data_IF_397963561154
#
_entry.id   IF_397963561154
#
_cell.length_a   1.000
_cell.length_b   1.000
_cell.length_c   1.000
_cell.angle_alpha   90.00
_cell.angle_beta   90.00
_cell.angle_gamma   90.00
#
_symmetry.space_group_name_H-M   'P 1'
#
loop_
_entity.id
_entity.type
_entity.pdbx_description
1 polymer ?
#
# COMPACT_ATOMS: atom_id res chain seq x y z
N UNK A 1 -13.75 17.00 -20.87
CA UNK A 1 -13.19 16.42 -19.88
C UNK A 1 -11.26 16.67 -19.95
N UNK A 2 -10.91 17.52 -19.08
CA UNK A 2 -8.82 17.98 -19.49
C UNK A 2 -8.42 16.73 -18.05
N UNK A 3 -7.17 16.26 -18.79
CA UNK A 3 -6.34 15.76 -18.09
C UNK A 3 -5.03 15.57 -18.75
N UNK A 4 -3.92 16.22 -18.04
CA UNK A 4 -2.45 16.18 -18.36
C UNK A 4 -2.36 14.99 -18.75
N UNK A 5 -2.73 14.45 -20.02
CA UNK A 5 -2.22 13.30 -20.87
C UNK A 5 -1.94 13.58 -22.30
N UNK A 6 -1.12 12.86 -23.16
CA UNK A 6 -1.08 12.92 -24.20
C UNK A 6 -1.38 11.25 -25.12
N UNK A 7 -1.25 10.48 -24.86
CA UNK A 7 -1.68 9.18 -25.53
C UNK A 7 -2.46 8.21 -24.29
N UNK A 8 -3.67 7.63 -24.36
CA UNK A 8 -4.07 6.94 -22.93
C UNK A 8 -3.48 5.59 -23.08
N UNK A 9 -2.69 4.81 -24.16
CA UNK A 9 -2.02 3.59 -24.24
C UNK A 9 -0.41 3.51 -23.63
N UNK A 10 0.19 5.20 -23.37
CA UNK A 10 1.24 5.44 -22.78
C UNK A 10 1.75 6.16 -21.56
N UNK A 11 0.33 5.80 -21.04
CA UNK A 11 0.39 6.92 -19.67
C UNK A 11 1.56 6.78 -18.98
N UNK A 12 1.61 5.17 -18.40
CA UNK A 12 2.34 4.68 -17.47
C UNK A 12 3.98 4.53 -18.06
N UNK A 13 3.79 4.31 -19.19
CA UNK A 13 5.29 4.83 -19.51
C UNK A 13 6.03 6.13 -19.81
N UNK A 14 4.94 6.73 -20.05
CA UNK A 14 5.63 8.85 -20.24
C UNK A 14 5.80 8.92 -18.18
N UNK A 15 5.13 8.86 -17.47
CA UNK A 15 5.11 8.86 -16.22
C UNK A 15 6.26 8.35 -15.65
N UNK A 16 6.41 6.93 -15.65
CA UNK A 16 7.56 6.32 -15.74
C UNK A 16 8.50 7.20 -15.95
N UNK A 17 8.82 7.22 -17.36
CA UNK A 17 10.23 8.34 -17.92
C UNK A 17 10.25 9.55 -16.69
N UNK A 18 8.86 10.16 -16.52
CA UNK A 18 9.21 11.51 -16.11
C UNK A 18 9.93 11.75 -14.70
N UNK A 19 9.33 10.21 -14.04
CA UNK A 19 9.82 9.65 -12.66
C UNK A 19 11.38 9.43 -12.99
N UNK A 20 11.54 8.62 -13.42
CA UNK A 20 13.26 8.49 -13.60
C UNK A 20 13.85 9.65 -14.11
N UNK A 21 13.34 10.53 -14.81
CA UNK A 21 14.18 11.55 -15.50
C UNK A 21 14.41 12.48 -13.95
N UNK A 22 13.55 12.70 -13.05
CA UNK A 22 13.68 13.17 -12.08
C UNK A 22 14.43 12.85 -11.24
N UNK A 23 14.58 11.63 -10.96
CA UNK A 23 15.66 10.68 -10.07
C UNK A 23 16.63 9.60 -10.87
N UNK A 24 18.01 10.53 -11.18
CA UNK A 24 19.08 10.01 -11.74
C UNK A 24 19.56 8.65 -10.71
N UNK A 25 18.61 8.31 -9.57
CA UNK A 25 19.21 6.86 -9.00
C UNK A 25 18.65 6.02 -9.40
N UNK A 26 16.99 6.10 -9.86
CA UNK A 26 16.07 4.99 -10.14
C UNK A 26 16.71 4.83 -12.11
N UNK A 27 16.79 3.49 -11.87
CA UNK A 27 16.28 2.77 -13.62
C UNK A 27 15.06 2.21 -14.07
N UNK A 28 14.78 2.21 -15.37
CA UNK A 28 13.78 1.57 -15.49
C UNK A 28 14.06 0.49 -16.87
N UNK A 29 13.19 -0.58 -16.91
CA UNK A 29 13.15 -1.00 -18.30
C UNK A 29 11.64 -0.73 -19.11
N UNK A 30 11.68 -0.96 -20.32
CA UNK A 30 10.91 -0.44 -21.11
C UNK A 30 9.82 -1.73 -21.24
N UNK A 31 10.12 -2.97 -21.23
CA UNK A 31 9.54 -3.92 -22.00
C UNK A 31 9.81 -5.45 -21.14
N UNK A 32 9.72 -5.60 -20.06
CA UNK A 32 8.31 -5.31 -19.77
C UNK A 32 8.71 -4.32 -18.57
N UNK A 33 7.68 -3.56 -18.43
CA UNK A 33 8.06 -1.85 -17.84
C UNK A 33 8.05 -2.42 -16.33
N UNK A 34 8.95 -1.89 -15.69
CA UNK A 34 9.77 -1.94 -14.00
C UNK A 34 10.36 -0.68 -13.62
N UNK A 35 10.37 -0.41 -12.47
CA UNK A 35 11.81 0.40 -11.85
C UNK A 35 12.08 0.13 -10.88
N UNK A 36 13.89 0.24 -10.59
CA UNK A 36 14.56 -0.07 -9.66
C UNK A 36 15.75 0.92 -9.16
N UNK A 37 16.15 0.75 -8.07
CA UNK A 37 17.02 1.08 -7.40
C UNK A 37 18.51 0.43 -7.75
N UNK A 38 19.69 0.59 -7.22
CA UNK A 38 20.37 -0.19 -6.87
C UNK A 38 20.90 -0.32 -5.57
N UNK A 39 20.52 -1.66 -5.17
CA UNK A 39 20.57 -1.69 -3.25
C UNK A 39 22.26 -2.15 -2.87
N UNK A 40 22.53 -2.46 -1.71
CA UNK A 40 23.33 -3.34 -1.40
C UNK A 40 22.96 -4.65 -1.52
N UNK A 41 24.35 -5.56 -1.79
CA UNK A 41 24.16 -6.68 -1.96
C UNK A 41 23.98 -7.99 -0.90
N UNK A 42 24.03 -6.55 0.20
CA UNK A 42 24.11 -7.57 1.62
C UNK A 42 22.77 -7.76 1.92
N UNK A 43 21.99 -6.89 1.27
CA UNK A 43 20.19 -6.68 1.93
C UNK A 43 19.79 -7.98 0.94
N UNK A 44 18.02 -7.71 1.87
CA UNK A 44 17.25 -8.58 1.05
C UNK A 44 16.59 -7.53 0.09
N UNK A 45 16.00 -8.20 -1.26
CA UNK A 45 15.69 -7.04 -2.12
C UNK A 45 14.35 -7.34 -2.19
N UNK A 46 13.54 -6.28 -2.45
CA UNK A 46 12.16 -5.70 -1.73
C UNK A 46 11.45 -5.39 -3.47
N UNK A 47 10.30 -6.21 -3.67
CA UNK A 47 9.78 -5.71 -4.74
C UNK A 47 8.34 -6.19 -4.25
N UNK A 48 7.50 -4.79 -5.10
CA UNK A 48 6.23 -4.76 -4.99
C UNK A 48 5.65 -4.14 -6.56
N UNK A 49 4.08 -4.37 -6.63
CA UNK A 49 3.50 -3.53 -7.63
C UNK A 49 2.11 -3.54 -7.52
N UNK A 50 1.56 -3.54 -8.78
CA UNK A 50 -0.11 -3.69 -8.82
C UNK A 50 -0.14 -2.83 -10.23
N UNK A 51 -1.67 -2.30 -10.24
CA UNK A 51 -2.06 -1.18 -11.33
C UNK A 51 -1.43 0.30 -11.07
N UNK A 52 -1.84 1.12 -12.18
CA UNK A 52 -1.05 2.04 -12.13
C UNK A 52 -2.24 3.11 -11.62
N UNK A 53 -1.60 4.27 -11.26
CA UNK A 53 -3.03 5.59 -10.59
C UNK A 53 -2.95 5.27 -9.23
N UNK A 54 -2.38 4.71 -8.07
CA UNK A 54 -2.15 5.07 -7.12
C UNK A 54 -0.71 5.47 -6.49
N UNK A 55 -0.40 6.63 -7.74
CA UNK A 55 0.94 7.21 -7.46
C UNK A 55 1.39 7.91 -6.10
N UNK A 56 1.82 8.05 -4.87
CA UNK A 56 3.36 7.47 -5.47
C UNK A 56 3.40 6.24 -4.94
N UNK A 57 2.56 5.45 -4.45
CA UNK A 57 2.74 3.62 -4.71
C UNK A 57 2.44 3.37 -5.44
N UNK A 58 3.53 2.24 -6.10
CA UNK A 58 4.91 1.74 -5.34
C UNK A 58 6.25 2.59 -6.21
N UNK A 59 6.03 3.20 -7.24
CA UNK A 59 7.28 3.38 -7.94
C UNK A 59 7.89 5.15 -7.51
N UNK A 60 7.50 5.42 -6.27
CA UNK A 60 7.60 6.57 -5.80
C UNK A 60 8.26 6.22 -4.88
N UNK A 61 8.39 5.08 -4.18
CA UNK A 61 8.54 4.78 -2.77
C UNK A 61 9.93 3.74 -3.51
N UNK A 62 10.37 3.67 -4.49
CA UNK A 62 11.51 2.84 -4.97
C UNK A 62 13.27 3.96 -4.36
N UNK A 63 13.59 2.94 -3.43
CA UNK A 63 15.04 3.93 -3.09
C UNK A 63 15.63 3.43 -2.04
N UNK A 64 16.46 3.62 -1.40
CA UNK A 64 17.70 3.27 -0.24
C UNK A 64 16.59 3.57 1.16
N UNK A 65 16.34 2.44 1.98
CA UNK A 65 15.28 2.28 3.33
C UNK A 65 13.89 2.00 2.70
N UNK A 66 13.39 1.93 1.47
CA UNK A 66 12.36 1.10 1.14
C UNK A 66 12.73 -0.11 0.21
N UNK A 67 11.37 0.31 -1.00
CA UNK A 67 11.77 -1.09 -1.82
C UNK A 67 12.82 -1.06 -2.83
N UNK A 68 13.17 -2.11 -3.05
CA UNK A 68 14.06 -2.04 -4.44
C UNK A 68 13.66 -2.35 -5.56
N UNK A 69 12.44 -2.62 -6.01
CA UNK A 69 11.92 -2.42 -7.38
C UNK A 69 10.23 -2.37 -7.14
N UNK A 70 9.96 -1.94 -7.95
CA UNK A 70 8.29 -1.58 -8.54
C UNK A 70 7.84 -1.91 -9.88
N UNK A 71 6.31 -2.94 -9.63
CA UNK A 71 6.14 -3.23 -11.16
C UNK A 71 4.59 -2.36 -11.36
N UNK A 72 4.57 -1.53 -11.86
CA UNK A 72 3.95 -0.57 -12.75
C UNK A 72 2.93 -1.35 -14.08
N UNK A 73 1.39 -1.95 -13.67
CA UNK A 73 1.05 -2.37 -14.37
C UNK A 73 0.32 -0.85 -15.26
N UNK A 74 -0.83 -1.52 -15.84
CA UNK A 74 -1.91 -0.01 -17.05
C UNK A 74 -2.72 0.67 -15.65
N UNK A 75 -3.16 1.63 -16.21
CA UNK A 75 -3.92 1.99 -15.43
C UNK A 75 -5.34 1.18 -14.91
N UNK A 76 -5.35 1.10 -13.41
CA UNK A 76 -6.26 0.08 -12.83
C UNK A 76 -6.26 -1.40 -13.24
N UNK A 77 -5.05 -2.16 -14.20
CA UNK A 77 -4.52 -3.06 -14.51
C UNK A 77 -3.65 -3.55 -14.20
N UNK A 78 -3.54 -4.63 -13.21
CA UNK A 78 -2.30 -5.51 -12.42
C UNK A 78 -0.92 -5.33 -13.23
N UNK A 79 0.11 -5.71 -12.60
CA UNK A 79 1.28 -6.22 -13.22
C UNK A 79 0.98 -7.58 -13.77
N UNK A 80 2.03 -8.09 -14.53
CA UNK A 80 1.87 -9.30 -14.98
C UNK A 80 3.28 -9.87 -14.55
N UNK A 81 2.55 -11.60 -14.76
CA UNK A 81 3.74 -12.56 -13.30
C UNK A 81 5.37 -12.23 -14.19
N UNK A 82 5.58 -12.50 -15.40
CA UNK A 82 6.82 -12.15 -16.40
C UNK A 82 7.55 -10.81 -16.00
N UNK A 83 6.96 -9.92 -15.64
CA UNK A 83 6.82 -8.27 -15.47
C UNK A 83 7.54 -8.18 -13.94
N UNK A 84 6.96 -9.05 -12.98
CA UNK A 84 7.47 -9.01 -11.67
C UNK A 84 8.51 -10.27 -11.58
N UNK A 85 8.28 -11.25 -12.47
CA UNK A 85 9.52 -12.16 -12.51
C UNK A 85 10.84 -11.20 -12.77
N UNK A 86 10.95 -10.18 -13.79
CA UNK A 86 12.07 -9.84 -14.36
C UNK A 86 12.27 -8.98 -13.86
N UNK A 87 11.47 -8.09 -12.81
CA UNK A 87 11.74 -6.89 -12.29
C UNK A 87 13.06 -7.59 -10.66
N UNK A 88 11.78 -8.61 -10.30
CA UNK A 88 12.50 -9.30 -8.91
C UNK A 88 13.77 -9.86 -9.73
N UNK A 89 14.31 -11.02 -11.02
CA UNK A 89 15.59 -11.39 -11.03
C UNK A 89 16.63 -10.21 -11.40
N UNK A 90 16.50 -8.98 -12.18
CA UNK A 90 16.90 -7.53 -12.16
C UNK A 90 17.33 -7.08 -10.47
N UNK A 91 16.44 -7.31 -9.61
CA UNK A 91 17.36 -7.03 -7.89
C UNK A 91 17.74 -7.55 -7.40
N UNK A 92 17.52 -8.98 -7.58
CA UNK A 92 17.86 -10.32 -6.43
C UNK A 92 19.26 -10.45 -5.83
N UNK A 93 19.46 -10.22 -4.95
CA UNK A 93 20.51 -10.31 -4.36
C UNK A 93 20.61 -11.62 -3.81
N UNK A 94 22.01 -12.12 -2.87
CA UNK A 94 22.54 -13.85 -2.23
C UNK A 94 21.51 -13.32 -1.06
N UNK A 95 20.53 -12.66 -0.03
CA UNK A 95 19.87 -12.92 0.60
C UNK A 95 18.71 -13.05 0.21
N UNK A 96 17.91 -13.19 -1.17
CA UNK A 96 16.93 -13.25 -1.27
C UNK A 96 15.65 -12.04 -1.55
N UNK A 97 14.45 -12.33 -2.74
CA UNK A 97 13.78 -11.51 -2.98
C UNK A 97 12.63 -11.73 -1.68
N UNK A 98 12.03 -10.61 -1.65
CA UNK A 98 10.70 -10.56 -0.57
C UNK A 98 9.56 -9.45 -1.33
N UNK A 99 8.72 -10.04 -1.53
CA UNK A 99 7.59 -9.35 -2.45
C UNK A 99 6.51 -8.79 -1.83
N UNK A 100 6.05 -7.58 -1.69
CA UNK A 100 4.92 -6.93 -1.10
C UNK A 100 3.39 -7.36 -1.85
N UNK A 101 2.54 -7.90 -1.40
CA UNK A 101 1.13 -8.19 -2.36
C UNK A 101 0.08 -7.81 -1.88
N UNK A 102 -0.62 -6.94 -2.44
CA UNK A 102 -1.45 -6.36 -1.75
C UNK A 102 -2.72 -7.06 -2.42
N UNK A 103 -3.78 -7.47 -1.06
CA UNK A 103 -4.90 -8.22 -1.80
C UNK A 103 -5.79 -7.55 -2.45
N UNK A 104 -5.66 -7.91 -3.43
CA UNK A 104 -6.34 -8.07 -4.62
C UNK A 104 -6.02 -9.65 -5.74
N UNK A 105 -7.39 -10.21 -6.28
CA UNK A 105 -7.11 -11.14 -6.95
C UNK A 105 -6.41 -11.54 -7.81
N UNK A 106 -6.36 -10.83 -8.67
CA UNK A 106 -5.48 -10.60 -9.68
C UNK A 106 -3.90 -9.92 -9.26
N UNK A 107 -3.82 -9.63 -8.36
CA UNK A 107 -2.13 -9.35 -7.53
C UNK A 107 -1.55 -10.48 -6.84
N UNK A 108 -2.53 -11.19 -6.42
CA UNK A 108 -2.10 -12.40 -5.95
C UNK A 108 -1.81 -13.78 -7.06
N UNK A 109 -2.61 -13.76 -7.76
CA UNK A 109 -2.12 -14.80 -8.61
C UNK A 109 -1.05 -14.55 -9.90
N UNK A 110 -0.96 -13.19 -10.07
CA UNK A 110 0.21 -12.96 -10.53
C UNK A 110 1.08 -13.24 -9.78
N UNK A 111 1.72 -12.59 -8.37
CA UNK A 111 2.86 -12.33 -7.83
C UNK A 111 3.05 -13.62 -7.25
N UNK A 112 2.05 -14.75 -6.91
CA UNK A 112 2.69 -16.26 -6.48
C UNK A 112 2.95 -16.66 -7.41
N UNK A 113 2.78 -16.09 -8.96
CA UNK A 113 3.17 -17.58 -10.04
C UNK A 113 4.59 -17.42 -10.25
N UNK A 114 4.96 -15.75 -10.25
CA UNK A 114 6.39 -14.96 -9.78
C UNK A 114 7.32 -15.57 -9.12
N UNK A 115 6.85 -15.83 -7.65
CA UNK A 115 7.03 -16.64 -6.85
C UNK A 115 8.06 -18.28 -7.06
N UNK A 116 6.79 -18.63 -7.47
CA UNK A 116 7.10 -20.17 -7.73
C UNK A 116 8.27 -20.35 -8.78
N UNK A 117 8.12 -19.40 -10.02
CA UNK A 117 8.89 -19.18 -11.11
C UNK A 117 10.54 -19.01 -10.51
N UNK A 118 10.56 -17.69 -9.49
CA UNK A 118 11.97 -17.60 -9.28
C UNK A 118 12.86 -18.60 -8.65
N UNK A 119 11.71 -18.92 -7.40
CA UNK A 119 12.14 -20.40 -6.76
C UNK A 119 12.89 -21.83 -7.94
N UNK A 120 11.36 -22.02 -8.96
CA UNK A 120 12.53 -22.72 -10.20
C UNK A 120 13.47 -22.64 -10.11
N UNK A 121 13.93 -21.19 -9.92
CA UNK A 121 15.03 -20.88 -10.81
C UNK A 121 16.36 -20.86 -9.58
N UNK A 122 16.05 -21.03 -8.30
CA UNK A 122 16.95 -21.57 -7.22
C UNK A 122 17.33 -20.34 -6.55
N UNK A 123 16.32 -19.33 -6.81
CA UNK A 123 16.32 -17.59 -6.38
C UNK A 123 15.44 -18.15 -4.70
N UNK A 124 16.63 -17.59 -3.47
CA UNK A 124 15.43 -17.22 -2.23
C UNK A 124 14.49 -16.37 -1.95
N UNK A 125 12.83 -17.02 -2.41
CA UNK A 125 12.38 -15.78 -2.47
C UNK A 125 11.08 -16.43 -1.40
N UNK A 126 10.26 -14.97 -1.32
CA UNK A 126 9.42 -15.07 -0.06
C UNK A 126 8.44 -14.19 0.01
N UNK A 127 7.17 -14.00 0.40
CA UNK A 127 5.93 -13.10 0.05
C UNK A 127 5.45 -12.76 1.49
N UNK A 128 4.84 -11.23 1.37
CA UNK A 128 3.94 -10.67 2.39
C UNK A 128 2.66 -9.93 1.55
N UNK A 129 1.09 -10.76 2.38
CA UNK A 129 0.43 -10.24 1.23
C UNK A 129 0.13 -9.47 2.96
N UNK A 130 -0.97 -7.95 2.25
CA UNK A 130 -1.45 -6.76 2.44
C UNK A 130 -2.72 -7.03 2.93
N UNK A 131 -3.61 -6.78 3.58
CA UNK A 131 -5.19 -6.90 3.73
C UNK A 131 -5.42 -5.94 4.97
N UNK A 132 -5.10 -4.62 5.00
CA UNK A 132 -5.08 -3.38 5.83
C UNK A 132 -7.01 -3.23 5.99
N UNK A 133 -7.44 -3.36 4.74
CA UNK A 133 -8.77 -2.39 4.76
C UNK A 133 -9.50 -3.25 5.05
N UNK A 134 -10.55 -2.43 6.48
CA UNK A 134 -11.50 -3.19 7.03
C UNK A 134 -12.72 -2.90 6.49
N UNK A 135 -13.07 -2.33 5.36
CA UNK A 135 -14.04 -2.08 4.85
C UNK A 135 -15.36 -3.23 4.21
N UNK A 136 -14.17 -4.27 4.06
CA UNK A 136 -15.18 -5.07 3.15
C UNK A 136 -14.43 -6.49 3.60
N UNK A 137 -15.13 -7.42 3.78
CA UNK A 137 -14.87 -8.65 4.19
C UNK A 137 -14.45 -9.78 2.90
N UNK A 138 -15.57 -9.10 1.50
CA UNK A 138 -15.31 -9.34 0.25
C UNK A 138 -15.97 -8.45 -0.89
N UNK A 139 -14.91 -7.72 -1.75
CA UNK A 139 -15.33 -6.95 -3.12
C UNK A 139 -15.17 -7.31 -4.26
N UNK A 140 -15.69 -6.50 -4.57
CA UNK A 140 -15.30 -7.28 -6.16
C UNK A 140 -14.47 -7.49 -7.05
N UNK A 141 -13.13 -7.40 -6.05
CA UNK A 141 -12.21 -7.71 -6.66
C UNK A 141 -11.20 -8.71 -5.55
N UNK A 142 -11.17 -8.75 -4.54
CA UNK A 142 -10.50 -9.43 -3.53
C UNK A 142 -11.90 -10.57 -2.64
N UNK A 143 -10.91 -11.63 -1.85
CA UNK A 143 -11.41 -12.31 -1.28
C UNK A 143 -10.81 -12.01 0.25
N UNK A 144 -11.94 -11.76 0.93
CA UNK A 144 -11.20 -11.18 2.83
C UNK A 144 -10.72 -9.22 2.31
N UNK A 145 -10.59 -8.69 3.08
CA UNK A 145 -9.93 -7.51 3.21
C UNK A 145 -8.91 -6.70 2.33
N UNK A 146 -9.26 -5.92 1.71
CA UNK A 146 -8.32 -5.79 0.71
C UNK A 146 -6.70 -4.73 0.80
N UNK A 147 -5.78 -4.85 0.10
CA UNK A 147 -4.58 -4.16 0.40
C UNK A 147 -4.45 -2.47 0.08
N UNK A 148 -4.12 -1.86 1.12
CA UNK A 148 -4.64 0.03 0.55
C UNK A 148 -3.39 0.10 1.59
N UNK A 149 -3.71 1.87 2.40
CA UNK A 149 -2.45 2.42 2.25
C UNK A 149 -2.02 1.70 3.60
N UNK A 150 -1.97 1.12 4.49
CA UNK A 150 -1.12 -0.14 5.00
C UNK A 150 0.15 -0.41 4.51
N UNK A 151 -0.04 -0.65 3.20
CA UNK A 151 1.31 -1.31 2.18
C UNK A 151 2.47 -0.11 2.63
N UNK A 152 1.76 1.20 3.16
CA UNK A 152 3.26 2.23 2.96
C UNK A 152 4.04 1.98 3.91
N UNK A 153 3.42 1.68 5.17
CA UNK A 153 4.19 1.74 6.01
C UNK A 153 4.93 0.14 6.09
N UNK A 154 3.90 -1.02 5.26
CA UNK A 154 4.66 -2.18 5.35
C UNK A 154 6.11 -2.26 4.96
N UNK A 155 6.36 -1.37 3.56
CA UNK A 155 7.12 -0.81 2.61
C UNK A 155 8.34 -0.14 3.65
N UNK A 156 8.24 0.65 4.18
CA UNK A 156 8.65 1.31 4.99
C UNK A 156 9.87 1.01 5.99
N UNK A 157 8.67 -0.12 6.94
CA UNK A 157 9.26 -0.62 7.86
C UNK A 157 10.29 -1.57 7.38
N UNK A 158 10.03 -2.66 6.67
CA UNK A 158 11.09 -3.48 6.35
C UNK A 158 11.75 -2.99 5.55
N UNK A 159 11.37 -2.34 4.40
CA UNK A 159 13.05 -1.39 4.13
C UNK A 159 14.05 -0.84 5.06
N UNK A 160 13.52 -0.58 6.06
CA UNK A 160 14.49 -0.22 6.82
C UNK A 160 15.29 -1.23 7.43
N UNK A 161 14.29 -2.51 7.53
CA UNK A 161 14.71 -3.64 8.39
C UNK A 161 15.83 -4.60 7.63
N UNK A 162 15.15 -4.63 5.90
CA UNK A 162 15.89 -5.26 5.15
C UNK A 162 17.98 -4.11 5.06
N UNK A 163 17.76 -2.78 5.03
CA UNK A 163 18.70 -1.88 4.84
C UNK A 163 19.73 -1.94 6.69
N UNK A 164 19.42 -2.56 6.97
CA UNK A 164 19.69 -3.07 8.29
C UNK A 164 20.68 -4.44 8.60
N UNK A 165 20.31 -5.34 7.97
CA UNK A 165 21.25 -6.79 7.70
C UNK A 165 19.75 -7.53 7.82
N UNK A 166 18.68 -7.60 8.24
CA UNK A 166 17.65 -8.27 8.82
C UNK A 166 17.48 -9.57 7.55
N UNK A 167 17.28 -10.94 8.13
CA UNK A 167 17.56 -11.48 6.95
C UNK A 167 15.81 -11.66 6.36
N UNK A 168 15.87 -12.63 5.19
CA UNK A 168 14.74 -12.59 4.10
C UNK A 168 13.64 -13.31 4.77
N UNK A 169 13.64 -14.14 6.32
CA UNK A 169 12.80 -14.19 7.11
C UNK A 169 11.99 -13.67 8.03
N UNK A 170 13.22 -12.69 8.32
CA UNK A 170 12.93 -11.48 9.48
C UNK A 170 12.41 -10.80 9.08
N UNK A 171 12.35 -10.05 7.85
CA UNK A 171 11.68 -9.51 6.72
C UNK A 171 10.35 -9.75 6.53
N UNK A 172 9.90 -11.34 6.46
CA UNK A 172 8.44 -11.71 6.20
C UNK A 172 8.25 -11.46 7.38
N UNK A 173 8.59 -12.20 8.82
CA UNK A 173 7.89 -11.99 9.66
C UNK A 173 7.35 -10.76 10.45
N UNK A 174 8.36 -9.83 10.11
CA UNK A 174 7.95 -8.28 10.37
C UNK A 174 6.80 -7.73 9.68
N UNK A 175 7.06 -8.14 8.21
CA UNK A 175 6.02 -7.89 7.33
C UNK A 175 4.74 -8.10 7.88
N UNK A 176 4.60 -9.22 8.25
CA UNK A 176 3.14 -9.93 8.21
C UNK A 176 2.77 -9.27 10.20
N UNK A 177 3.75 -9.23 10.97
CA UNK A 177 3.08 -8.05 11.75
C UNK A 177 2.86 -7.00 11.65
N UNK A 178 3.61 -6.09 11.13
CA UNK A 178 2.66 -4.84 10.14
C UNK A 178 1.93 -4.80 10.06
N UNK A 179 1.43 -5.96 8.83
CA UNK A 179 0.78 -6.19 8.52
C UNK A 179 -0.79 -6.76 9.24
N UNK A 180 -0.49 -7.34 10.61
CA UNK A 180 -1.84 -7.77 11.36
C UNK A 180 -1.75 -6.18 12.41
N UNK A 181 -1.09 -5.28 12.23
CA UNK A 181 -1.16 -4.26 13.24
C UNK A 181 -1.82 -3.24 12.57
N UNK A 182 -2.12 -3.15 11.48
CA UNK A 182 -2.64 -2.05 10.76
C UNK A 182 -4.08 -2.35 10.34
N UNK A 183 -4.41 -1.21 10.29
CA UNK A 183 -5.76 -1.00 9.88
C UNK A 183 -6.21 0.22 9.25
N UNK A 184 -7.14 -0.03 7.79
CA UNK A 184 -6.84 1.42 7.53
C UNK A 184 -8.72 1.64 7.09
N UNK A 185 -9.46 2.64 6.81
CA UNK A 185 -10.45 2.98 6.52
C UNK A 185 -10.41 4.06 5.77
N UNK A 186 -11.56 4.27 4.08
CA UNK A 186 -11.32 5.41 3.03
C UNK A 186 -12.76 5.65 2.82
N UNK A 187 -12.44 6.96 2.51
CA UNK A 187 -14.22 7.91 2.12
C UNK A 187 -13.92 8.49 0.85
N UNK A 188 -14.60 8.54 -0.35
CA UNK A 188 -15.04 9.37 -1.12
C UNK A 188 -16.05 9.95 -1.22
N UNK A 189 -15.76 11.52 -1.32
CA UNK A 189 -16.37 12.37 -1.74
C UNK A 189 -17.41 12.16 -3.29
N UNK A 190 -15.88 12.12 -4.07
CA UNK A 190 -16.12 12.23 -5.09
C UNK A 190 -15.46 10.90 -5.99
N UNK A 191 -16.12 9.71 -6.93
CA UNK A 191 -15.25 9.00 -7.51
C UNK A 191 -14.13 9.71 -8.67
N UNK A 192 -12.95 8.99 -8.66
CA UNK A 192 -12.41 9.11 -9.70
C UNK A 192 -12.80 8.82 -11.42
N UNK A 193 -12.20 9.34 -12.49
CA UNK A 193 -12.23 9.34 -13.84
C UNK A 193 -11.21 8.63 -14.12
N UNK A 194 -11.50 7.08 -14.79
CA UNK A 194 -10.37 6.62 -15.61
C UNK A 194 -10.19 6.82 -16.76
N UNK A 195 -8.64 7.42 -17.29
CA UNK A 195 -8.54 7.89 -18.61
C UNK A 195 -8.84 7.35 -20.02
N UNK A 196 -8.75 5.56 -19.70
CA UNK A 196 -9.62 5.22 -20.90
C UNK A 196 -11.12 4.82 -20.89
N UNK A 197 -11.66 4.93 -19.70
CA UNK A 197 -13.16 4.98 -19.76
C UNK A 197 -13.56 6.37 -20.31
N UNK A 198 -12.77 7.59 -19.71
CA UNK A 198 -13.78 8.44 -19.58
C UNK A 198 -14.71 9.26 -19.01
N UNK A 199 -15.10 7.95 -18.25
CA UNK A 199 -16.78 8.41 -17.17
C UNK A 199 -16.24 8.28 -15.55
N UNK A 200 -16.52 9.03 -14.69
CA UNK A 200 -16.66 8.51 -13.73
C UNK A 200 -16.67 7.08 -12.82
N UNK A 201 -15.94 6.81 -12.24
CA UNK A 201 -16.28 5.20 -11.63
C UNK A 201 -17.49 4.96 -11.04
N UNK A 202 -18.27 5.76 -10.39
CA UNK A 202 -19.51 5.64 -9.76
C UNK A 202 -20.23 6.96 -9.12
N UNK A 203 -21.55 7.23 -9.37
CA UNK A 203 -21.77 8.60 -8.77
C UNK A 203 -22.27 8.59 -7.29
N UNK A 204 -22.28 10.25 -7.02
CA UNK A 204 -22.75 10.16 -5.78
C UNK A 204 -23.32 11.44 -5.82
N UNK A 205 -24.82 11.86 -4.61
CA UNK A 205 -25.24 12.93 -4.68
C UNK A 205 -24.18 13.81 -3.74
N UNK A 206 -24.14 15.08 -3.96
CA UNK A 206 -23.64 16.25 -3.81
C UNK A 206 -23.48 16.60 -2.07
N UNK A 207 -24.21 15.88 -1.54
CA UNK A 207 -24.58 15.51 0.54
C UNK A 207 -24.03 14.51 0.83
N UNK A 208 -23.78 13.04 -0.57
CA UNK A 208 -23.07 11.60 -0.01
C UNK A 208 -22.03 11.23 -0.36
N UNK A 209 -21.17 10.26 0.77
CA UNK A 209 -20.32 9.88 0.62
C UNK A 209 -20.07 8.29 0.57
N UNK A 210 -19.22 7.96 -0.16
CA UNK A 210 -18.84 6.78 -0.16
C UNK A 210 -18.25 5.95 0.97
N UNK A 211 -18.87 5.65 1.68
CA UNK A 211 -18.19 5.14 3.16
C UNK A 211 -17.28 3.61 3.29
N UNK A 212 -16.03 3.52 3.16
CA UNK A 212 -14.85 2.13 3.45
C UNK A 212 -14.71 2.09 1.55
N UNK A 213 -14.76 3.22 0.40
CA UNK A 213 -14.77 2.94 -0.10
C UNK A 213 -12.87 2.21 -0.66
N UNK A 214 -12.66 0.87 -2.19
CA UNK A 214 -11.75 1.23 -2.60
C UNK A 214 -10.74 2.03 -3.20
N UNK A 215 -9.58 2.03 -3.30
CA UNK A 215 -8.45 2.12 -4.15
C UNK A 215 -8.67 2.41 -5.59
N UNK A 216 -9.59 1.75 -6.48
CA UNK A 216 -9.93 1.66 -7.54
C UNK A 216 -11.53 1.82 -7.85
N UNK A 217 -12.15 2.44 -6.81
CA UNK A 217 -13.55 2.74 -6.97
C UNK A 217 -14.36 2.17 -6.90
N UNK A 218 -13.90 0.73 -5.93
CA UNK A 218 -15.20 -0.66 -5.30
C UNK A 218 -16.01 0.05 -4.53
N UNK A 219 -16.83 -0.26 -4.51
CA UNK A 219 -18.25 0.01 -3.38
C UNK A 219 -17.50 0.02 -2.17
N UNK A 220 -17.70 0.63 -0.88
CA UNK A 220 -17.74 0.25 0.52
C UNK A 220 -18.63 -0.30 0.83
N UNK A 221 -19.11 0.54 2.60
CA UNK A 221 -19.75 -0.51 3.26
C UNK A 221 -21.01 0.05 2.97
N UNK A 222 -21.05 1.22 2.69
CA UNK A 222 -22.40 2.12 2.53
C UNK A 222 -22.20 4.02 2.39
N UNK A 223 -23.18 4.09 1.55
CA UNK A 223 -23.36 5.79 1.49
C UNK A 223 -24.14 6.19 2.43
N UNK A 224 -23.40 7.31 2.84
CA UNK A 224 -23.66 8.15 3.82
C UNK A 224 -24.02 10.13 3.25
N UNK A 225 -24.83 10.17 4.13
CA UNK A 225 -25.04 11.89 4.36
C UNK A 225 -23.66 12.41 4.70
N UNK A 226 -22.91 13.45 4.47
CA UNK A 226 -22.16 14.06 4.50
C UNK A 226 -22.45 15.45 5.06
N UNK A 227 -22.11 15.71 6.58
CA UNK A 227 -22.51 16.52 7.59
C UNK A 227 -21.41 17.66 7.24
N UNK A 228 -20.01 16.99 8.15
CA UNK A 228 -18.98 17.96 8.13
C UNK A 228 -17.76 16.84 8.85
N UNK A 229 -16.61 17.67 8.40
CA UNK A 229 -15.54 16.89 8.51
C UNK A 229 -15.48 16.05 9.77
N UNK A 230 -15.58 16.81 11.23
CA UNK A 230 -15.33 16.52 12.68
C UNK A 230 -16.19 14.80 12.57
N UNK A 231 -17.30 15.13 12.11
CA UNK A 231 -18.68 14.00 12.22
C UNK A 231 -18.06 12.96 11.06
N UNK A 232 -18.00 13.25 10.12
CA UNK A 232 -17.13 11.76 9.30
C UNK A 232 -15.63 11.26 10.20
N UNK A 233 -14.63 12.18 10.39
CA UNK A 233 -13.82 11.53 10.97
C UNK A 233 -13.55 10.71 11.93
N UNK A 234 -14.37 11.46 12.96
CA UNK A 234 -14.95 10.88 14.39
C UNK A 234 -15.70 9.35 13.69
N UNK A 235 -16.30 9.42 12.82
CA UNK A 235 -16.90 8.16 12.35
C UNK A 235 -15.95 6.87 11.91
N UNK A 236 -14.89 7.54 11.21
CA UNK A 236 -14.01 7.07 10.47
C UNK A 236 -13.15 6.16 11.56
N UNK A 237 -12.80 7.23 12.68
CA UNK A 237 -12.31 6.64 13.87
C UNK A 237 -12.44 5.69 14.66
N UNK A 238 -14.15 5.63 14.80
CA UNK A 238 -14.31 4.74 15.39
C UNK A 238 -14.99 3.45 14.92
N UNK A 239 -14.97 3.33 13.29
CA UNK A 239 -15.24 2.04 12.74
C UNK A 239 -13.50 1.52 12.74
N UNK A 240 -12.17 2.31 12.87
CA UNK A 240 -11.30 1.44 12.69
C UNK A 240 -10.75 0.95 14.32
N UNK A 241 -11.19 1.56 15.39
CA UNK A 241 -11.74 1.46 16.91
C UNK A 241 -12.04 -0.23 16.96
N UNK A 242 -13.13 -0.06 16.49
CA UNK A 242 -14.57 -1.21 16.94
C UNK A 242 -14.12 -2.30 16.00
N UNK A 243 -13.46 -2.24 15.36
CA UNK A 243 -12.66 -3.34 14.28
C UNK A 243 -12.48 -4.55 15.27
N UNK A 244 -13.37 -5.32 15.74
CA UNK A 244 -12.62 -6.65 16.77
C UNK A 244 -11.83 -7.52 15.86
N UNK A 245 -11.30 -8.37 16.77
CA UNK A 245 -10.66 -9.91 16.01
C UNK A 245 -10.91 -10.00 14.70
N UNK A 246 -10.54 -9.93 13.55
CA UNK A 246 -10.30 -10.52 12.40
C UNK A 246 -9.44 -11.88 12.14
N UNK A 247 -9.84 -12.75 12.58
CA UNK A 247 -8.94 -14.55 11.39
C UNK A 247 -9.41 -14.52 10.18
N UNK A 248 -8.25 -15.12 9.71
CA UNK A 248 -8.11 -15.06 7.85
C UNK A 248 -6.98 -16.09 7.68
N UNK A 249 -7.67 -17.14 6.81
CA UNK A 249 -6.59 -17.73 6.19
C UNK A 249 -5.62 -16.81 5.30
N UNK A 250 -4.49 -16.84 5.88
CA UNK A 250 -2.73 -16.36 4.61
C UNK A 250 -2.46 -17.24 4.24
N UNK A 251 -2.05 -17.25 2.51
CA UNK A 251 -1.00 -18.46 1.78
C UNK A 251 -0.18 -17.69 2.12
N UNK A 252 1.10 -18.38 2.57
CA UNK A 252 2.27 -18.03 2.70
C UNK A 252 3.30 -19.49 1.64
N UNK A 253 4.51 -18.67 1.20
CA UNK A 253 5.66 -19.54 0.37
C UNK A 253 6.47 -20.44 0.78
N UNK A 254 6.93 -21.47 0.83
CA UNK A 254 6.92 -22.85 1.81
C UNK A 254 8.55 -22.92 0.67
N UNK A 255 9.34 -22.48 1.36
CA UNK A 255 10.40 -22.00 0.53
C UNK A 255 11.10 -23.64 0.06
N UNK A 256 11.01 -24.38 1.34
CA UNK A 256 11.81 -25.97 1.25
C UNK A 256 11.18 -26.75 1.08
N UNK A 257 9.18 -26.35 0.60
CA UNK A 257 8.83 -27.46 -0.28
C UNK A 257 8.43 -27.49 -1.49
N UNK A 258 8.87 -26.04 -1.42
CA UNK A 258 8.46 -25.33 -3.07
C UNK A 258 6.86 -25.13 -3.50
N UNK A 259 5.94 -24.86 -2.26
CA UNK A 259 4.66 -24.83 -2.13
C UNK A 259 3.83 -23.56 -1.66
N UNK A 260 2.75 -23.49 -1.56
CA UNK A 260 2.04 -22.42 -1.11
C UNK A 260 1.47 -23.28 0.40
N UNK A 261 1.76 -22.61 1.44
CA UNK A 261 0.72 -23.23 2.72
C UNK A 261 -0.27 -22.33 3.09
N UNK A 262 -1.45 -22.95 3.76
CA UNK A 262 -2.40 -22.15 4.30
C UNK A 262 -2.23 -21.74 5.95
N UNK A 263 -2.13 -20.89 6.13
CA UNK A 263 -1.80 -20.17 7.58
C UNK A 263 -3.27 -19.27 7.96
N UNK A 264 -3.33 -20.07 9.85
CA UNK A 264 -4.24 -19.11 10.23
C UNK A 264 -3.51 -17.95 11.01
N UNK A 265 -4.04 -16.52 10.82
CA UNK A 265 -3.44 -15.46 10.91
C UNK A 265 -4.75 -14.72 11.61
N UNK A 266 -4.35 -13.85 12.56
CA UNK A 266 -5.24 -12.97 13.45
C UNK A 266 -5.28 -11.52 13.68
N UNK A 267 -5.83 -10.54 13.01
CA UNK A 267 -5.28 -9.46 13.21
C UNK A 267 -5.55 -8.95 15.17
N UNK A 268 -4.58 -8.15 15.12
CA UNK A 268 -4.15 -7.39 16.98
C UNK A 268 -5.63 -6.66 17.09
N UNK A 269 -6.55 -6.75 18.50
CA UNK A 269 -6.69 -5.51 19.25
C UNK A 269 -6.08 -4.20 19.37
N UNK A 270 -6.93 -3.44 19.06
CA UNK A 270 -6.40 -2.12 19.40
C UNK A 270 -6.91 -1.92 20.77
N UNK A 271 -5.76 -1.62 21.67
CA UNK A 271 -5.86 -0.92 23.17
C UNK A 271 -5.72 0.32 23.13
N UNK A 272 -6.53 0.68 24.56
CA UNK A 272 -6.07 2.07 25.02
C UNK A 272 -4.67 1.95 25.45
N UNK A 273 -4.21 3.18 25.39
CA UNK A 273 -2.76 3.23 26.41
C UNK A 273 -1.45 2.66 25.17
N UNK A 274 -1.83 2.08 24.35
CA UNK A 274 -0.82 2.00 22.91
C UNK A 274 -0.15 2.69 22.23
N UNK A 275 0.64 2.79 21.69
CA UNK A 275 1.44 3.48 20.76
C UNK A 275 0.94 3.36 19.31
N UNK A 276 0.93 4.60 18.36
CA UNK A 276 0.38 3.99 17.44
C UNK A 276 1.06 5.06 15.86
N UNK A 277 1.21 4.85 14.96
CA UNK A 277 1.67 5.44 14.07
C UNK A 277 0.61 5.78 12.72
N UNK A 278 0.19 7.18 12.79
CA UNK A 278 -1.10 7.38 11.98
C UNK A 278 -0.89 8.13 10.61
N UNK A 279 -1.07 7.89 9.03
CA UNK A 279 -1.47 7.78 8.05
C UNK A 279 -2.55 8.78 7.47
N UNK A 280 -2.83 10.11 7.63
CA UNK A 280 -4.38 10.78 6.87
C UNK A 280 -3.60 11.03 4.96
N UNK A 281 -4.02 10.37 4.71
CA UNK A 281 -3.87 9.95 2.91
C UNK A 281 -5.04 10.67 2.38
N UNK A 282 -4.62 11.22 1.49
CA UNK A 282 -5.18 11.62 0.39
C UNK A 282 -5.70 10.57 -0.88
N UNK A 283 -6.81 10.23 -1.65
CA UNK A 283 -7.13 9.56 -2.60
C UNK A 283 -6.92 10.29 -3.99
N UNK A 284 -6.08 11.72 -3.94
CA UNK A 284 -5.55 12.27 -4.74
C UNK A 284 -6.35 13.80 -5.18
N UNK A 285 -7.71 13.81 -5.13
CA UNK A 285 -7.99 14.93 -5.08
C UNK A 285 -8.23 16.06 -4.19
N UNK A 286 -8.67 15.23 -3.09
CA UNK A 286 -8.39 16.27 -1.57
C UNK A 286 -7.62 17.22 -1.38
N UNK A 287 -7.27 18.99 -1.54
CA UNK A 287 -6.57 19.23 -0.98
C UNK A 287 -6.00 18.91 0.61
N UNK A 288 -4.67 19.07 0.34
CA UNK A 288 -3.79 19.02 1.33
C UNK A 288 -4.12 19.99 2.86
N UNK A 289 -4.46 20.91 3.16
CA UNK A 289 -5.13 21.51 3.52
C UNK A 289 -6.11 21.02 4.79
N UNK A 290 -7.24 20.32 3.38
CA UNK A 290 -8.22 19.49 4.15
C UNK A 290 -7.73 18.24 4.94
N UNK A 291 -6.43 17.90 4.49
CA UNK A 291 -6.21 16.31 5.15
C UNK A 291 -5.81 17.07 6.37
N UNK A 292 -4.66 18.32 6.45
CA UNK A 292 -4.68 18.45 8.19
C UNK A 292 -6.26 18.84 8.73
N UNK A 293 -6.87 19.40 8.50
CA UNK A 293 -8.11 19.12 9.40
C UNK A 293 -8.53 17.90 9.93
N UNK A 294 -8.81 17.30 8.53
CA UNK A 294 -9.16 15.49 8.89
C UNK A 294 -7.60 15.47 10.05
N UNK A 295 -7.10 15.41 10.06
CA UNK A 295 -5.76 15.20 10.90
C UNK A 295 -5.72 16.16 12.31
N UNK A 296 -6.26 17.07 12.54
CA UNK A 296 -6.56 17.85 13.38
C UNK A 296 -8.02 16.79 14.34
N UNK A 297 -8.74 16.43 13.73
CA UNK A 297 -9.62 15.89 13.94
C UNK A 297 -9.34 14.45 14.42
N UNK A 298 -8.82 13.38 13.92
CA UNK A 298 -8.38 12.20 14.04
C UNK A 298 -7.45 12.28 15.87
N UNK A 299 -6.49 13.24 15.73
CA UNK A 299 -5.54 13.49 16.94
C UNK A 299 -6.39 13.97 17.84
N UNK A 300 -7.70 14.31 18.14
CA UNK A 300 -8.41 14.74 19.17
C UNK A 300 -9.30 13.24 19.50
N UNK A 301 -9.78 12.41 18.73
CA UNK A 301 -10.46 11.35 18.56
C UNK A 301 -9.20 10.52 19.31
N UNK A 302 -8.02 10.08 19.04
CA UNK A 302 -6.70 9.54 19.43
C UNK A 302 -6.97 9.77 20.75
N UNK A 303 -6.22 10.66 21.36
CA UNK A 303 -6.09 11.36 23.01
C UNK A 303 -7.72 11.26 23.97
N UNK A 304 -8.94 11.59 23.20
CA UNK A 304 -10.29 11.22 23.75
C UNK A 304 -10.23 9.70 24.11
N UNK A 305 -9.66 8.93 23.62
CA UNK A 305 -9.74 8.03 23.42
C UNK A 305 -8.72 6.67 23.96
N UNK A 306 -7.23 7.35 24.66
CA UNK A 306 -6.24 7.19 24.96
C UNK A 306 -4.86 6.69 23.93
N UNK A 307 -5.09 6.57 23.11
CA UNK A 307 -4.49 6.19 21.79
C UNK A 307 -3.12 7.48 21.23
N UNK A 308 -2.12 6.41 21.40
CA UNK A 308 -1.03 7.83 21.75
C UNK A 308 -0.20 7.50 20.54
N UNK A 309 -0.46 8.68 19.27
CA UNK A 309 -0.09 9.18 18.08
C UNK A 309 1.73 9.17 18.13
N UNK A 310 2.34 8.43 18.05
CA UNK A 310 4.18 8.97 18.00
C UNK A 310 4.52 8.85 16.62
N UNK A 311 3.99 8.54 15.74
CA UNK A 311 4.57 9.34 14.26
C UNK A 311 3.08 9.40 13.53
N UNK A 312 3.64 10.44 12.59
CA UNK A 312 2.24 10.61 11.73
C UNK A 312 2.87 10.84 10.32
N UNK A 313 2.24 10.96 9.30
CA UNK A 313 2.22 10.90 7.92
C UNK A 313 1.06 12.04 7.43
N UNK A 314 0.94 12.51 6.48
CA UNK A 314 -0.32 13.72 6.28
C UNK A 314 -0.01 14.45 4.26
N UNK A 315 -0.43 13.35 3.83
CA UNK A 315 -0.46 13.79 2.04
C UNK A 315 -1.30 12.74 1.37
N UNK A 316 -0.54 12.33 0.23
CA UNK A 316 -0.92 11.70 -0.87
C UNK A 316 0.33 10.34 -0.87
N UNK A 317 -0.16 9.16 -0.52
CA UNK A 317 0.72 8.15 -0.36
C UNK A 317 0.42 6.97 -1.12
N UNK A 318 -0.92 6.70 -1.07
CA UNK A 318 -1.38 5.36 -1.67
C UNK A 318 -2.95 6.20 -2.48
N UNK A 319 -3.28 7.35 -3.87
CA UNK A 319 -4.37 7.35 -4.45
C UNK A 319 -5.03 6.83 -5.09
N UNK A 320 -6.09 7.05 -5.46
CA UNK A 320 -7.07 6.28 -6.29
C UNK A 320 -7.08 7.59 -7.72
N UNK A 321 -6.17 7.68 -8.61
CA UNK A 321 -6.22 8.69 -9.37
C UNK A 321 -6.67 10.37 -9.06
N UNK A 322 -7.34 11.09 -9.17
CA UNK A 322 -8.12 11.94 -8.70
C UNK A 322 -9.63 12.15 -7.73
N UNK A 323 -9.89 10.81 -7.09
CA UNK A 323 -10.67 10.81 -6.46
C UNK A 323 -10.49 11.89 -5.33
N UNK A 324 -11.75 12.12 -5.10
CA UNK A 324 -11.93 13.42 -3.80
C UNK A 324 -12.13 12.72 -2.61
N UNK A 325 -11.56 12.17 -1.86
CA UNK A 325 -11.93 11.30 -0.49
C UNK A 325 -10.43 11.69 0.34
N UNK A 326 -10.50 10.57 1.42
CA UNK A 326 -9.17 10.61 2.00
C UNK A 326 -9.47 8.80 3.27
N UNK A 327 -8.15 8.75 2.96
CA UNK A 327 -7.98 7.10 3.92
C UNK A 327 -7.61 7.71 5.67
N UNK A 328 -7.92 7.19 6.70
CA UNK A 328 -7.03 6.90 7.81
C UNK A 328 -6.10 5.46 7.85
N UNK A 329 -5.13 5.43 8.00
CA UNK A 329 -4.95 3.94 8.31
C UNK A 329 -4.13 4.70 9.93
N UNK A 330 -4.29 3.61 10.85
CA UNK A 330 -3.18 3.29 11.99
C UNK A 330 -2.71 2.04 12.24
N UNK A 331 -1.23 2.38 12.95
CA UNK A 331 -0.91 1.18 12.60
C UNK A 331 -0.19 1.03 14.22
N UNK A 332 -0.76 0.08 15.23
CA UNK A 332 -0.19 -0.35 16.56
C UNK A 332 1.30 -0.73 16.70
N UNK A 333 2.14 0.60 16.79
CA UNK A 333 3.13 -0.06 16.81
C UNK A 333 4.28 -0.13 18.18
N UNK A 334 5.37 -1.23 18.22
CA UNK A 334 5.89 -1.05 19.42
C UNK A 334 7.24 -0.49 18.86
N UNK A 335 8.42 -0.40 19.81
CA UNK A 335 9.17 0.39 19.80
C UNK A 335 10.23 0.37 18.61
N UNK A 336 10.75 -1.45 18.18
CA UNK A 336 11.52 -1.60 16.78
C UNK A 336 10.65 -1.41 15.55
N UNK A 337 9.20 -1.27 15.83
CA UNK A 337 8.79 -0.53 14.55
C UNK A 337 8.73 1.03 14.46
N UNK A 338 8.69 1.54 15.25
CA UNK A 338 9.42 3.05 15.74
C UNK A 338 10.44 3.09 15.56
N UNK A 339 11.38 2.74 15.57
CA UNK A 339 12.95 2.96 15.43
C UNK A 339 12.84 2.68 13.96
N UNK A 340 12.44 1.63 13.55
CA UNK A 340 11.85 1.14 12.33
C UNK A 340 11.50 2.12 11.31
N UNK A 341 10.61 3.01 11.58
CA UNK A 341 10.08 4.05 10.46
C UNK A 341 11.08 5.47 10.54
N UNK A 342 11.35 5.72 12.03
CA UNK A 342 12.60 6.51 11.62
C UNK A 342 13.55 6.46 11.28
N UNK A 343 13.85 5.18 10.57
CA UNK A 343 15.34 4.72 9.77
C UNK A 343 15.48 5.88 8.90
N UNK A 344 16.77 6.34 7.98
CA UNK A 344 16.78 6.85 6.96
C UNK A 344 16.07 6.42 5.97
N UNK A 345 15.34 7.10 4.78
CA UNK A 345 14.48 6.73 3.28
C UNK A 345 15.28 7.77 2.69
N UNK A 346 15.34 7.81 1.19
CA UNK A 346 15.81 8.53 0.38
C UNK A 346 14.69 7.64 -1.32
N UNK A 347 13.69 8.03 -1.09
CA UNK A 347 12.68 7.79 -2.70
C UNK A 347 12.52 9.09 -2.59
N UNK A 348 10.93 8.93 -3.97
CA UNK A 348 10.77 10.01 -4.82
C UNK A 348 9.90 10.94 -3.65
N UNK A 349 9.02 9.79 -3.11
CA UNK A 349 7.53 10.50 -2.24
C UNK A 349 8.06 10.59 -0.95
N UNK A 350 9.40 10.41 -0.17
CA UNK A 350 9.72 10.25 1.27
C UNK A 350 11.06 10.17 1.22
N UNK A 351 11.51 11.12 2.16
CA UNK A 351 12.74 11.53 2.60
C UNK A 351 12.59 11.79 3.93
N UNK A 352 13.74 11.45 4.72
CA UNK A 352 14.39 12.01 6.12
C UNK A 352 15.24 11.16 6.78
#
# INVERSE_FOLDING_TARGET
MKKIINNIEHIVLEQTKGLIASRPSLKMNNNPCYVWHESSPNQVALVSGGASGHEPLHTGFVGKGMITGACPGEIFTRATPDQAYECASQVKTEQGVLFFIKNYIGDIMNFELAVELLHADGVKVGSVLIDDDIAVKRSLYTTGRRGVTGTVLVEKIVGAAAAKGYTLEQCEELGRRVNNHCRTISVALKSCIVPAARQASFELADNEVEFGVGIHGEPGIERIEYHNANDLITRMFLALKEDNEYTRTLRTWDREEGKWNEIESSIDTFCEGDDYIAIVNGLGGTPVSELYIAYNQLWKCCQNSNYHIVRNMVGNYCTGLDMEGLSITLLKADPEMVELFDAPVDTAAIKW
#
